data_IF_259649557988
#
_entry.id   IF_259649557988
#
_cell.length_a   1.000
_cell.length_b   1.000
_cell.length_c   1.000
_cell.angle_alpha   90.00
_cell.angle_beta   90.00
_cell.angle_gamma   90.00
#
_symmetry.space_group_name_H-M   'P 1'
#
loop_
_entity.id
_entity.type
_entity.pdbx_description
1 polymer ?
#
# COMPACT_ATOMS: atom_id res chain seq x y z
N UNK A 1 22.59 -32.50 36.91
CA UNK A 1 21.36 -31.23 37.25
C UNK A 1 21.72 -29.93 36.25
N UNK A 2 22.79 -29.85 35.99
CA UNK A 2 23.60 -28.66 35.55
C UNK A 2 23.84 -28.83 34.00
N UNK A 3 23.55 -29.74 33.13
CA UNK A 3 23.66 -29.71 31.73
C UNK A 3 22.55 -29.32 31.01
N UNK A 4 21.27 -29.77 31.36
CA UNK A 4 20.10 -29.79 30.37
C UNK A 4 19.87 -28.16 30.77
N UNK A 5 19.63 -27.74 32.17
CA UNK A 5 19.21 -26.11 32.40
C UNK A 5 20.34 -25.00 31.29
N UNK A 6 21.70 -25.24 30.99
CA UNK A 6 22.54 -24.42 30.25
C UNK A 6 22.35 -24.75 28.89
N UNK A 7 21.41 -25.86 28.48
CA UNK A 7 21.16 -25.84 27.49
C UNK A 7 19.90 -25.29 26.89
N UNK A 8 19.13 -24.93 27.74
CA UNK A 8 17.38 -24.44 27.99
C UNK A 8 17.85 -22.88 27.79
N UNK A 9 18.71 -22.48 28.67
CA UNK A 9 19.17 -21.02 28.77
C UNK A 9 19.85 -20.33 27.23
N UNK A 10 20.39 -21.58 26.39
CA UNK A 10 21.44 -21.03 24.89
C UNK A 10 20.11 -21.02 24.42
N UNK A 11 19.37 -22.00 24.37
CA UNK A 11 18.00 -22.36 23.16
C UNK A 11 17.25 -20.80 23.72
N UNK A 12 16.77 -20.16 25.03
CA UNK A 12 16.06 -19.04 24.94
C UNK A 12 16.45 -17.86 24.03
N UNK A 13 17.62 -17.28 24.70
CA UNK A 13 19.12 -16.57 24.04
C UNK A 13 18.85 -16.45 22.87
N UNK A 14 18.66 -17.68 21.81
CA UNK A 14 18.68 -17.60 20.42
C UNK A 14 17.57 -16.98 20.37
N UNK A 15 16.41 -17.53 20.31
CA UNK A 15 14.82 -17.09 20.21
C UNK A 15 14.65 -15.76 20.38
N UNK A 16 15.10 -15.23 21.28
CA UNK A 16 15.52 -13.54 22.08
C UNK A 16 16.07 -12.90 21.00
N UNK A 17 17.28 -13.22 20.33
CA UNK A 17 18.17 -12.95 19.52
C UNK A 17 17.18 -12.97 18.31
N UNK A 18 16.68 -14.09 17.62
CA UNK A 18 15.67 -13.94 16.43
C UNK A 18 14.67 -13.13 16.66
N UNK A 19 13.97 -12.99 17.87
CA UNK A 19 12.49 -11.99 17.89
C UNK A 19 13.21 -10.39 17.76
N UNK A 20 14.47 -10.26 18.42
CA UNK A 20 14.96 -9.00 18.31
C UNK A 20 15.41 -8.69 16.94
N UNK A 21 15.82 -9.41 15.91
CA UNK A 21 16.34 -9.63 14.80
C UNK A 21 14.93 -8.72 13.88
N UNK A 22 13.69 -9.82 14.53
CA UNK A 22 12.77 -9.51 13.95
C UNK A 22 11.74 -7.40 13.85
N UNK A 23 11.78 -7.54 15.28
CA UNK A 23 11.29 -6.56 16.15
C UNK A 23 12.34 -5.12 15.26
N UNK A 24 13.79 -5.44 15.03
CA UNK A 24 14.36 -4.69 14.49
C UNK A 24 14.38 -4.32 12.97
N UNK A 25 13.86 -5.16 12.28
CA UNK A 25 13.49 -5.63 10.87
C UNK A 25 12.35 -4.48 10.91
N UNK A 26 11.26 -4.94 11.51
CA UNK A 26 10.26 -4.37 11.44
C UNK A 26 10.11 -2.93 11.96
N UNK A 27 10.91 -2.39 12.90
CA UNK A 27 10.86 -1.02 13.32
C UNK A 27 11.63 -0.49 12.01
N UNK A 28 12.25 -0.71 11.23
CA UNK A 28 13.24 -0.11 10.24
C UNK A 28 12.41 -0.09 8.63
N UNK A 29 11.19 -1.36 8.44
CA UNK A 29 10.75 -0.60 7.17
C UNK A 29 9.57 -0.01 7.69
N UNK A 30 8.99 -0.15 9.20
CA UNK A 30 7.76 1.12 9.77
C UNK A 30 8.81 2.61 9.66
N UNK A 31 10.02 2.77 9.46
CA UNK A 31 10.35 3.70 9.61
C UNK A 31 11.08 4.39 8.13
N UNK A 32 10.70 3.49 7.22
CA UNK A 32 10.93 3.74 5.97
C UNK A 32 10.03 4.05 5.09
N UNK A 33 9.27 3.51 5.59
CA UNK A 33 7.75 3.73 5.02
C UNK A 33 7.50 5.11 5.43
N UNK A 34 7.40 5.29 6.26
CA UNK A 34 6.97 6.93 7.49
C UNK A 34 7.79 7.86 6.43
N UNK A 35 9.04 7.42 6.28
CA UNK A 35 10.17 8.69 4.87
C UNK A 35 9.72 8.47 4.35
N UNK A 36 9.29 7.50 3.28
CA UNK A 36 8.65 7.42 2.13
C UNK A 36 7.83 8.05 1.59
N UNK A 37 6.53 8.02 3.12
CA UNK A 37 5.24 8.64 2.88
C UNK A 37 5.31 10.13 2.97
N UNK A 38 6.73 10.88 3.90
CA UNK A 38 6.79 12.09 4.18
C UNK A 38 7.32 12.65 2.94
N UNK A 39 8.30 12.35 2.22
CA UNK A 39 8.88 12.53 0.78
C UNK A 39 8.11 12.55 -0.45
N UNK A 40 7.28 11.51 -0.57
CA UNK A 40 6.18 11.08 -1.56
C UNK A 40 5.02 11.91 -1.33
N UNK A 41 4.60 12.29 -0.20
CA UNK A 41 3.36 12.83 0.14
C UNK A 41 2.74 14.13 -0.73
N UNK A 42 3.33 15.01 -1.05
CA UNK A 42 3.25 16.48 -1.91
C UNK A 42 3.54 15.98 -3.23
N UNK A 43 4.17 15.05 -3.83
CA UNK A 43 4.41 14.63 -5.26
C UNK A 43 3.26 13.93 -5.70
N UNK A 44 3.02 12.98 -4.78
CA UNK A 44 1.89 12.35 -5.16
C UNK A 44 0.25 12.76 -4.84
N UNK A 45 0.23 13.75 -4.45
CA UNK A 45 -0.43 14.67 -4.18
C UNK A 45 -0.74 16.02 -5.69
N UNK A 46 0.17 15.89 -6.08
CA UNK A 46 0.36 16.95 -6.99
C UNK A 46 0.08 16.32 -8.51
N UNK A 47 0.53 14.76 -8.30
CA UNK A 47 0.25 13.68 -9.21
C UNK A 47 -0.97 13.72 -9.59
N UNK A 48 -1.57 12.99 -8.34
CA UNK A 48 -3.57 13.27 -8.43
C UNK A 48 -4.48 13.84 -8.81
N UNK A 49 -3.81 15.36 -8.43
CA UNK A 49 -4.16 16.91 -8.86
C UNK A 49 -4.16 17.15 -10.16
N UNK A 50 -3.13 16.57 -10.97
CA UNK A 50 -2.66 17.05 -12.23
C UNK A 50 -2.93 15.51 -13.18
N UNK A 51 -3.07 14.20 -12.93
CA UNK A 51 -3.29 13.31 -13.52
C UNK A 51 -5.06 13.14 -13.64
N UNK A 52 -5.45 13.20 -12.72
CA UNK A 52 -6.96 12.82 -12.54
C UNK A 52 -7.68 13.85 -13.68
N UNK A 53 -7.84 15.07 -13.64
CA UNK A 53 -8.28 15.91 -14.80
C UNK A 53 -7.58 15.58 -16.32
N UNK A 54 -6.73 14.97 -16.53
CA UNK A 54 -6.10 14.83 -17.99
C UNK A 54 -6.40 13.46 -17.93
N UNK A 55 -6.80 12.24 -17.41
CA UNK A 55 -7.36 10.73 -17.55
C UNK A 55 -8.88 11.34 -18.01
N UNK A 56 -9.76 11.93 -17.50
CA UNK A 56 -10.93 12.30 -17.92
C UNK A 56 -10.78 13.39 -19.18
N UNK A 57 -10.28 14.13 -19.62
CA UNK A 57 -9.70 14.89 -20.61
C UNK A 57 -9.54 14.17 -22.06
N UNK A 58 -8.28 13.09 -21.44
CA UNK A 58 -8.24 12.24 -22.76
C UNK A 58 -9.24 10.97 -22.94
N UNK A 59 -10.07 10.28 -22.08
CA UNK A 59 -10.94 9.74 -22.08
C UNK A 59 -12.01 10.80 -23.16
N UNK A 60 -12.83 11.45 -22.55
CA UNK A 60 -13.36 12.52 -23.59
C UNK A 60 -13.06 12.68 -24.74
N UNK A 61 -11.97 13.29 -25.55
CA UNK A 61 -11.07 12.94 -26.35
C UNK A 61 -11.23 11.86 -27.36
N UNK A 62 -10.96 11.09 -26.59
CA UNK A 62 -10.99 9.65 -27.39
C UNK A 62 -12.68 9.75 -27.27
N UNK A 63 -13.57 9.54 -27.10
CA UNK A 63 -14.95 9.44 -27.51
C UNK A 63 -15.39 10.19 -28.86
N UNK A 64 -14.92 11.93 -28.38
CA UNK A 64 -15.47 12.50 -29.45
C UNK A 64 -14.64 12.90 -30.90
N UNK A 65 -13.75 11.78 -30.45
CA UNK A 65 -12.22 11.51 -31.94
C UNK A 65 -13.18 10.95 -33.14
N UNK A 66 -13.43 11.77 -34.38
CA UNK A 66 -14.06 11.50 -35.39
C UNK A 66 -13.03 10.73 -36.24
N UNK A 67 -11.32 10.99 -36.22
CA UNK A 67 -10.69 10.00 -36.77
C UNK A 67 -10.38 8.88 -36.18
N UNK A 68 -9.95 7.26 -36.25
CA UNK A 68 -9.26 6.31 -35.68
C UNK A 68 -8.19 7.11 -35.58
N UNK A 69 -7.17 7.93 -35.92
CA UNK A 69 -5.83 8.14 -35.64
C UNK A 69 -6.14 9.00 -34.44
N UNK A 70 -7.26 9.88 -34.29
CA UNK A 70 -7.49 10.83 -33.17
C UNK A 70 -8.00 9.85 -31.73
N UNK A 71 -8.45 9.05 -32.23
CA UNK A 71 -8.99 8.13 -31.28
C UNK A 71 -7.63 7.12 -30.28
N UNK A 72 -7.18 6.56 -31.45
CA UNK A 72 -5.77 5.45 -31.02
C UNK A 72 -5.26 6.42 -30.64
N UNK A 73 -4.96 7.35 -30.56
CA UNK A 73 -3.96 8.57 -29.43
C UNK A 73 -4.23 8.65 -28.45
N UNK A 74 -5.93 9.27 -28.45
CA UNK A 74 -6.16 9.72 -27.24
C UNK A 74 -5.96 8.49 -26.08
N UNK A 75 -6.65 7.52 -26.67
CA UNK A 75 -6.37 6.14 -25.86
C UNK A 75 -5.69 5.62 -25.50
N UNK A 76 -4.09 5.58 -25.96
CA UNK A 76 -2.39 5.31 -25.90
C UNK A 76 -2.07 6.21 -24.70
N UNK A 77 -2.91 7.59 -24.92
CA UNK A 77 -2.74 8.58 -23.55
C UNK A 77 -3.15 8.16 -22.48
N UNK A 78 -4.30 8.06 -22.23
CA UNK A 78 -5.00 7.30 -21.66
C UNK A 78 -4.33 6.00 -20.57
N UNK A 79 -4.22 5.34 -21.49
CA UNK A 79 -3.53 3.79 -21.30
C UNK A 79 -2.02 4.34 -20.31
N UNK A 80 -1.51 5.11 -21.14
CA UNK A 80 0.01 5.74 -20.60
C UNK A 80 -0.30 6.20 -18.89
N UNK A 81 -1.20 7.23 -18.83
CA UNK A 81 -1.40 7.79 -17.33
C UNK A 81 -2.48 6.98 -16.47
N UNK A 82 -3.02 6.14 -17.08
CA UNK A 82 -2.99 4.99 -16.13
C UNK A 82 -2.31 4.25 -15.62
N UNK A 83 -1.70 3.47 -16.32
CA UNK A 83 -0.20 2.91 -15.94
C UNK A 83 0.51 3.62 -14.93
N UNK A 84 0.71 4.69 -15.47
CA UNK A 84 1.64 5.94 -14.14
C UNK A 84 0.94 6.09 -12.75
N UNK A 85 -0.40 5.97 -12.43
CA UNK A 85 -0.86 6.02 -11.08
C UNK A 85 -1.12 4.35 -10.90
N UNK A 86 -0.80 3.55 -11.89
CA UNK A 86 -1.18 2.08 -10.94
C UNK A 86 0.44 1.48 -10.74
N UNK A 87 1.80 2.77 -11.20
CA UNK A 87 2.61 2.45 -10.83
C UNK A 87 3.08 2.64 -9.29
N UNK A 88 2.31 3.57 -8.68
CA UNK A 88 2.21 3.92 -7.43
C UNK A 88 1.55 3.47 -6.61
N UNK A 89 0.17 3.31 -7.19
CA UNK A 89 -0.72 2.62 -6.03
C UNK A 89 -0.82 0.79 -5.62
N UNK A 90 -0.42 -0.17 -6.77
CA UNK A 90 0.15 -1.09 -6.70
C UNK A 90 1.05 -1.89 -5.43
N UNK A 91 2.44 -0.81 -5.69
CA UNK A 91 3.57 -1.27 -4.50
C UNK A 91 3.03 -0.73 -2.95
N UNK A 92 1.61 0.37 -3.23
CA UNK A 92 1.54 0.86 -2.15
C UNK A 92 0.29 -0.10 -1.23
N UNK A 93 -0.01 -0.89 -2.25
CA UNK A 93 -0.92 -1.91 -1.59
C UNK A 93 -0.25 -3.00 -1.05
N UNK A 94 0.40 -3.45 -1.83
CA UNK A 94 1.26 -4.38 -1.85
C UNK A 94 1.64 -4.81 -0.27
N UNK A 95 2.92 -3.37 0.06
CA UNK A 95 3.39 -3.56 1.22
C UNK A 95 2.42 -2.91 2.46
N UNK A 96 0.85 -2.74 2.00
CA UNK A 96 0.09 -2.82 3.48
C UNK A 96 -0.38 -4.44 3.33
N UNK A 97 -0.74 -4.61 2.58
CA UNK A 97 -0.67 -6.43 2.52
C UNK A 97 -0.06 -6.87 3.18
N UNK A 98 1.19 -7.28 2.69
CA UNK A 98 2.36 -7.43 3.40
C UNK A 98 2.48 -7.24 5.30
N UNK A 99 2.36 -6.09 5.11
CA UNK A 99 2.46 -5.65 6.86
C UNK A 99 1.52 -6.00 7.76
N UNK A 100 -0.10 -6.69 7.01
CA UNK A 100 -0.90 -7.52 8.10
C UNK A 100 -0.54 -8.31 7.75
N UNK A 101 0.28 -9.33 6.86
CA UNK A 101 0.62 -10.63 6.86
C UNK A 101 1.37 -10.88 7.73
N UNK A 102 2.15 -9.94 8.27
CA UNK A 102 3.27 -9.95 9.67
C UNK A 102 2.26 -10.45 10.84
N UNK A 103 1.15 -9.71 11.27
CA UNK A 103 0.25 -10.52 11.69
C UNK A 103 -0.33 -11.44 12.30
N UNK A 104 -0.86 -11.56 10.84
CA UNK A 104 -0.87 -13.12 10.52
C UNK A 104 -0.45 -14.30 10.70
N UNK A 105 1.18 -14.15 10.41
CA UNK A 105 2.31 -15.40 10.67
C UNK A 105 2.59 -15.18 11.88
N UNK A 106 2.42 -14.23 13.14
CA UNK A 106 2.42 -14.33 14.12
C UNK A 106 1.52 -14.89 15.14
N UNK A 107 0.14 -14.82 14.60
CA UNK A 107 -1.06 -15.33 14.95
C UNK A 107 -0.61 -17.09 15.07
N UNK A 108 -0.87 -17.40 14.01
CA UNK A 108 -0.50 -19.08 13.46
C UNK A 108 0.78 -19.36 13.99
N UNK A 109 2.32 -18.73 14.29
CA UNK A 109 3.27 -19.51 15.30
C UNK A 109 3.06 -19.89 16.56
N UNK A 110 1.87 -20.08 16.85
CA UNK A 110 1.52 -20.69 18.13
C UNK A 110 2.87 -20.15 19.56
N UNK A 111 2.65 -18.38 19.14
CA UNK A 111 3.17 -17.69 20.39
C UNK A 111 3.44 -18.31 21.83
N UNK A 112 1.74 -18.27 21.91
CA UNK A 112 0.86 -18.68 23.16
C UNK A 112 2.26 -19.87 23.68
N UNK A 113 1.78 -21.07 23.24
CA UNK A 113 2.21 -21.77 23.42
C UNK A 113 3.94 -21.82 23.98
N UNK A 114 4.61 -21.34 23.35
CA UNK A 114 6.31 -21.24 23.86
C UNK A 114 5.96 -21.31 25.21
N UNK A 115 7.64 -22.14 25.78
CA UNK A 115 7.59 -21.90 26.69
C UNK A 115 8.31 -21.02 27.66
N UNK A 116 8.77 -19.68 26.65
CA UNK A 116 9.17 -18.78 27.69
C UNK A 116 8.55 -17.70 27.32
N UNK A 117 8.04 -17.22 28.93
CA UNK A 117 6.88 -16.11 29.21
C UNK A 117 7.50 -14.99 28.32
N UNK A 118 9.01 -14.71 28.66
CA UNK A 118 9.86 -13.46 28.09
C UNK A 118 9.83 -12.51 26.65
N UNK A 119 9.15 -14.09 26.01
CA UNK A 119 9.30 -13.74 24.47
C UNK A 119 7.63 -13.40 23.94
N UNK A 120 6.71 -13.44 24.91
CA UNK A 120 5.18 -13.55 24.72
C UNK A 120 4.82 -11.71 24.49
N UNK A 121 5.22 -10.79 25.41
CA UNK A 121 5.22 -9.46 25.42
C UNK A 121 5.58 -8.71 24.26
N UNK A 122 6.91 -9.32 23.98
CA UNK A 122 7.32 -8.44 22.79
C UNK A 122 6.25 -8.87 21.14
N UNK A 123 6.12 -10.23 21.20
CA UNK A 123 5.63 -10.82 20.23
C UNK A 123 3.76 -10.17 19.66
N UNK A 124 3.40 -9.95 21.05
CA UNK A 124 1.86 -9.34 21.25
C UNK A 124 2.05 -7.90 20.52
N UNK A 125 3.35 -7.22 20.80
CA UNK A 125 3.18 -5.28 20.79
C UNK A 125 3.65 -5.67 19.31
N UNK A 126 4.24 -6.89 18.38
CA UNK A 126 4.71 -6.93 17.10
C UNK A 126 3.30 -6.79 16.41
N UNK A 127 2.59 -7.79 16.69
CA UNK A 127 1.39 -8.35 16.16
C UNK A 127 0.09 -6.93 16.57
N UNK A 128 0.52 -6.32 17.52
CA UNK A 128 -0.71 -5.57 17.38
C UNK A 128 -0.20 -3.69 16.64
N UNK A 129 1.03 -3.79 16.92
CA UNK A 129 1.54 -2.66 15.57
C UNK A 129 1.39 -2.29 14.27
N UNK A 130 1.61 -4.22 13.83
CA UNK A 130 1.05 -4.95 12.14
C UNK A 130 -0.37 -4.87 11.85
N UNK A 131 -1.02 -5.08 13.00
CA UNK A 131 -2.77 -4.84 12.86
C UNK A 131 -3.34 -3.56 12.67
N UNK A 132 -2.14 -3.02 13.24
CA UNK A 132 -2.80 -1.15 12.84
C UNK A 132 -2.87 -1.07 11.24
N UNK A 133 -2.31 -2.04 10.26
CA UNK A 133 -1.96 -1.47 8.92
C UNK A 133 -1.30 -0.45 8.43
N UNK A 134 -0.57 -0.38 7.46
CA UNK A 134 -0.17 0.70 6.70
C UNK A 134 -0.72 1.50 5.64
N UNK A 135 -0.96 2.59 5.98
CA UNK A 135 -1.91 3.55 4.78
C UNK A 135 -0.90 4.60 4.63
N UNK A 136 -0.61 4.09 3.08
CA UNK A 136 0.09 5.83 2.58
C UNK A 136 -0.89 6.55 1.88
N UNK A 137 -0.49 8.22 2.55
CA UNK A 137 -1.83 9.02 2.47
C UNK A 137 -0.69 10.22 1.26
N UNK A 138 -1.21 10.60 0.22
CA UNK A 138 -1.09 11.72 -0.30
C UNK A 138 -1.44 12.98 0.16
N UNK A 139 -0.35 13.74 0.38
CA UNK A 139 -1.05 15.32 1.05
C UNK A 139 -1.98 15.17 2.75
N UNK A 140 -1.76 14.04 3.07
CA UNK A 140 -2.79 13.33 4.68
C UNK A 140 -4.33 13.94 3.58
N UNK A 141 -4.49 14.13 2.80
CA UNK A 141 -6.04 13.67 2.07
C UNK A 141 -6.16 12.66 1.27
N UNK A 142 -5.48 12.07 0.73
CA UNK A 142 -5.88 10.86 -0.62
C UNK A 142 -5.30 9.61 0.27
N UNK A 143 -5.58 8.67 0.14
CA UNK A 143 -5.21 7.18 0.69
C UNK A 143 -4.70 6.72 -0.35
N UNK A 144 -3.49 6.54 -1.04
CA UNK A 144 -2.83 5.50 -1.73
C UNK A 144 -3.31 4.09 -2.36
N UNK A 145 -4.13 3.82 -2.66
CA UNK A 145 -4.25 2.40 -2.86
C UNK A 145 -5.07 2.30 -4.29
N UNK A 146 -4.83 0.88 -4.36
CA UNK A 146 -5.78 0.41 -5.62
C UNK A 146 -7.13 0.86 -5.90
N UNK A 147 -8.27 0.98 -4.68
CA UNK A 147 -9.52 1.10 -4.50
C UNK A 147 -9.49 2.51 -5.06
N UNK A 148 -8.92 3.59 -4.26
CA UNK A 148 -8.70 5.09 -4.73
C UNK A 148 -8.28 5.35 -6.57
N UNK A 149 -7.46 4.56 -6.62
CA UNK A 149 -6.79 4.45 -8.50
C UNK A 149 -8.32 3.66 -9.68
N UNK A 150 -8.84 2.99 -8.45
CA UNK A 150 -10.81 2.42 -9.06
C UNK A 150 -11.75 3.78 -9.30
N UNK A 151 -11.53 4.45 -7.99
CA UNK A 151 -12.68 5.12 -7.67
C UNK A 151 -12.60 6.78 -9.03
N UNK A 152 -11.03 7.13 -9.18
CA UNK A 152 -10.44 8.16 -10.05
C UNK A 152 -11.01 7.64 -11.61
N UNK A 153 -10.99 6.28 -11.48
CA UNK A 153 -11.40 5.99 -13.25
C UNK A 153 -12.94 6.56 -13.45
N UNK A 154 -13.55 5.81 -12.25
CA UNK A 154 -15.32 5.33 -11.91
C UNK A 154 -15.86 7.08 -12.04
N UNK A 155 -15.44 7.91 -11.53
CA UNK A 155 -15.17 9.16 -11.45
C UNK A 155 -15.00 9.86 -12.96
N UNK A 156 -14.07 9.32 -13.47
CA UNK A 156 -13.86 10.10 -14.60
C UNK A 156 -14.61 9.48 -16.08
N UNK A 157 -15.11 8.34 -15.77
CA UNK A 157 -16.43 7.68 -16.87
C UNK A 157 -17.23 8.61 -16.53
N UNK A 158 -17.86 8.37 -14.92
CA UNK A 158 -19.00 9.14 -14.59
C UNK A 158 -19.18 10.81 -15.24
N UNK A 159 -18.33 11.27 -15.26
CA UNK A 159 -18.23 12.51 -15.76
C UNK A 159 -18.16 12.99 -17.04
N UNK A 160 -17.37 12.15 -17.72
CA UNK A 160 -17.43 12.03 -19.39
C UNK A 160 -18.85 11.18 -19.75
N UNK A 161 -19.58 10.22 -19.11
CA UNK A 161 -20.77 10.39 -19.45
C UNK A 161 -21.81 11.05 -19.26
N UNK A 162 -21.69 11.77 -18.48
CA UNK A 162 -22.81 13.36 -17.36
C UNK A 162 -22.33 14.45 -19.26
N UNK A 163 -20.79 14.78 -19.20
CA UNK A 163 -21.07 15.77 -20.42
C UNK A 163 -21.41 15.05 -21.72
N UNK A 164 -21.20 13.81 -22.26
CA UNK A 164 -22.31 13.48 -23.32
C UNK A 164 -23.46 13.58 -23.59
N UNK A 165 -24.27 13.48 -22.35
CA UNK A 165 -25.79 13.81 -21.76
C UNK A 165 -25.93 15.23 -22.04
N UNK A 166 -25.55 15.91 -21.46
CA UNK A 166 -25.74 17.19 -21.31
C UNK A 166 -25.26 17.88 -22.82
N UNK A 167 -24.86 17.48 -23.85
CA UNK A 167 -24.37 17.89 -25.06
C UNK A 167 -25.58 17.34 -26.14
N UNK A 168 -26.19 16.28 -25.51
CA UNK A 168 -27.66 15.63 -26.37
C UNK A 168 -29.09 15.83 -26.24
N UNK A 169 -28.86 16.80 -25.19
CA UNK A 169 -30.25 17.40 -25.11
C UNK A 169 -30.16 18.66 -25.39
#
# INVERSE_FOLDING_TARGET
>A
MTVEGNNADEMELNYLEKIKACIRHHQLLLWFIMKFRQMFSLLLLTEYLTVGPLICAELFAAFEGRSIHTIIRHTFIFVALALQLSFYCIPANYIADEALAVANAIYFSKWYSHHFPSLKVPLLRIMQNAQHGITIRAGGLVAINTETFVNVLKVAWSACSIARGLRQN
#
